data_IF_251237921133
#
_entry.id   IF_251237921133
#
_cell.length_a   1.000
_cell.length_b   1.000
_cell.length_c   1.000
_cell.angle_alpha   90.00
_cell.angle_beta   90.00
_cell.angle_gamma   90.00
#
_symmetry.space_group_name_H-M   'P 1'
#
loop_
_entity.id
_entity.type
_entity.pdbx_description
1 polymer ?
#
# COMPACT_ATOMS: atom_id res chain seq x y z
N UNK A 1 -3.67 -2.50 8.88
CA UNK A 1 -5.20 -2.71 8.66
C UNK A 1 -5.10 -2.48 6.96
N UNK A 2 -6.30 -2.88 6.43
CA UNK A 2 -6.32 -2.86 5.10
C UNK A 2 -7.02 -2.01 4.78
N UNK A 3 -6.40 -1.37 3.75
CA UNK A 3 -7.44 -0.15 2.76
C UNK A 3 -7.02 -0.39 0.96
N UNK A 4 -8.34 0.00 0.82
CA UNK A 4 -8.48 -0.16 -0.35
C UNK A 4 -8.92 1.09 -1.41
N UNK A 5 -8.03 0.69 -2.24
CA UNK A 5 -7.93 1.89 -3.03
C UNK A 5 -8.40 1.50 -4.53
N UNK A 6 -9.00 2.53 -5.46
CA UNK A 6 -9.15 2.02 -6.54
C UNK A 6 -7.88 3.07 -7.80
N UNK A 7 -7.70 2.28 -8.76
CA UNK A 7 -6.83 3.37 -9.40
C UNK A 7 -7.03 3.99 -10.43
N UNK A 8 -6.55 4.64 -11.27
CA UNK A 8 -7.11 5.79 -12.21
C UNK A 8 -7.91 5.05 -13.15
N UNK A 9 -7.23 3.54 -13.43
CA UNK A 9 -8.23 3.00 -14.67
C UNK A 9 -8.79 1.69 -14.35
N UNK A 10 -9.04 1.95 -13.00
CA UNK A 10 -10.52 1.65 -12.64
C UNK A 10 -10.00 -0.27 -11.71
N UNK A 11 -8.86 -0.58 -11.71
CA UNK A 11 -8.47 -1.52 -10.71
C UNK A 11 -8.48 -1.60 -9.47
N UNK A 12 -9.09 -2.34 -8.69
CA UNK A 12 -9.57 -2.23 -7.41
C UNK A 12 -8.29 -3.06 -6.52
N UNK A 13 -8.06 -2.03 -5.22
CA UNK A 13 -6.80 -2.67 -4.82
C UNK A 13 -6.73 -2.89 -3.42
N UNK A 14 -6.35 -3.39 -2.65
CA UNK A 14 -5.68 -3.34 -1.22
C UNK A 14 -4.97 -3.44 -0.77
N UNK A 15 -4.52 -2.39 -0.22
CA UNK A 15 -3.14 -2.47 0.46
C UNK A 15 -3.27 -2.80 1.98
N UNK A 16 -2.57 -3.62 2.28
CA UNK A 16 -2.29 -4.15 3.55
C UNK A 16 -0.72 -5.24 4.22
N UNK A 17 -0.65 -4.80 5.65
CA UNK A 17 0.30 -5.36 5.85
C UNK A 17 0.75 -6.27 6.61
N UNK A 18 1.80 -7.19 6.41
CA UNK A 18 1.77 -8.07 6.91
C UNK A 18 3.47 -8.65 7.47
N UNK A 19 3.66 -9.43 7.77
CA UNK A 19 5.00 -10.18 8.20
C UNK A 19 6.05 -10.88 6.91
N UNK A 20 6.95 -10.41 6.52
CA UNK A 20 7.43 -11.90 5.62
C UNK A 20 8.65 -12.07 6.23
N UNK A 21 9.99 -12.83 5.69
CA UNK A 21 11.26 -13.14 6.13
C UNK A 21 12.07 -12.03 6.72
N UNK A 22 11.98 -10.74 5.79
CA UNK A 22 12.75 -10.04 6.68
C UNK A 22 11.99 -8.93 7.12
N UNK A 23 11.28 -8.75 7.73
CA UNK A 23 10.01 -8.06 8.74
C UNK A 23 8.63 -7.63 8.34
N UNK A 24 8.34 -6.59 8.95
CA UNK A 24 6.72 -5.83 8.19
C UNK A 24 7.07 -5.01 6.71
N UNK A 25 5.66 -5.35 6.23
CA UNK A 25 5.47 -5.05 5.11
C UNK A 25 4.49 -4.48 4.70
N UNK A 26 4.22 -3.55 3.56
CA UNK A 26 3.04 -3.34 2.92
C UNK A 26 2.47 -3.86 1.59
N UNK A 27 2.14 -4.66 1.44
CA UNK A 27 1.59 -6.04 0.10
C UNK A 27 0.21 -4.66 -0.50
N UNK A 28 0.33 -5.16 -1.79
CA UNK A 28 -0.91 -5.09 -2.56
C UNK A 28 -1.44 -6.16 -2.49
N UNK A 29 -2.90 -6.19 -2.70
CA UNK A 29 -3.77 -7.24 -3.26
C UNK A 29 -4.44 -7.12 -4.33
N UNK A 30 -4.85 -7.78 -5.67
CA UNK A 30 -5.73 -6.60 -6.23
C UNK A 30 -7.14 -8.00 -6.71
N UNK A 31 -8.11 -7.27 -7.03
CA UNK A 31 -9.33 -8.02 -7.38
C UNK A 31 -8.95 -8.50 -9.10
N UNK A 32 -9.21 -9.74 -9.50
CA UNK A 32 -9.32 -10.14 -10.83
C UNK A 32 -10.42 -9.20 -11.87
N UNK A 33 -11.79 -8.38 -11.28
CA UNK A 33 -12.70 -7.75 -11.75
C UNK A 33 -13.10 -6.26 -12.05
N UNK A 34 -12.33 -6.18 -10.93
CA UNK A 34 -12.94 -4.44 -10.11
C UNK A 34 -13.55 -4.32 -9.24
N UNK A 35 -14.75 -5.64 -8.48
CA UNK A 35 -15.40 -5.18 -7.65
C UNK A 35 -14.75 -6.16 -6.26
N UNK A 36 -15.31 -5.48 -5.25
CA UNK A 36 -14.79 -6.23 -4.09
C UNK A 36 -15.25 -7.96 -3.93
N UNK A 37 -16.07 -8.38 -4.54
CA UNK A 37 -16.59 -9.73 -4.66
C UNK A 37 -16.19 -10.67 -6.01
N UNK A 38 -15.14 -9.44 -6.27
CA UNK A 38 -13.90 -10.50 -6.71
C UNK A 38 -12.73 -11.30 -6.58
N UNK A 39 -12.28 -12.19 -7.63
CA UNK A 39 -10.73 -13.20 -6.79
C UNK A 39 -9.84 -12.06 -6.01
N UNK A 40 -9.34 -12.59 -4.91
CA UNK A 40 -8.47 -11.47 -4.78
C UNK A 40 -7.11 -12.40 -4.73
N UNK A 41 -5.55 -11.76 -5.71
CA UNK A 41 -4.64 -12.13 -6.13
C UNK A 41 -3.74 -11.30 -4.94
N UNK A 42 -2.58 -11.64 -4.89
CA UNK A 42 -1.74 -10.92 -4.28
C UNK A 42 -0.37 -10.84 -4.92
N UNK A 43 -0.10 -9.42 -5.09
CA UNK A 43 1.11 -8.88 -6.15
C UNK A 43 2.81 -9.59 -5.31
N UNK A 44 3.09 -9.72 -6.08
CA UNK A 44 4.62 -10.46 -6.43
C UNK A 44 5.49 -8.86 -5.55
N UNK A 45 5.34 -7.79 -5.88
CA UNK A 45 6.33 -6.63 -5.59
C UNK A 45 5.71 -6.25 -4.52
N UNK A 46 5.80 -5.71 -3.01
CA UNK A 46 6.05 -4.98 -2.26
C UNK A 46 5.69 -3.73 -2.47
N UNK A 47 4.87 -2.95 -1.90
CA UNK A 47 4.54 -1.51 -1.76
C UNK A 47 5.75 -1.00 -1.26
N UNK A 48 5.87 -1.49 0.25
CA UNK A 48 6.54 -0.88 1.29
C UNK A 48 7.61 -2.02 1.61
N UNK A 49 8.99 -2.83 1.23
CA UNK A 49 9.38 -3.73 2.06
C UNK A 49 10.33 -3.51 3.37
N UNK A 50 10.40 -2.09 3.77
CA UNK A 50 11.25 -1.28 4.48
C UNK A 50 10.78 -1.80 5.86
N UNK A 51 10.36 -2.50 6.24
CA UNK A 51 9.86 -2.68 8.08
C UNK A 51 8.86 -1.60 8.27
N UNK A 52 7.75 -1.62 7.53
CA UNK A 52 6.80 -1.00 7.80
C UNK A 52 5.84 -0.79 7.33
N UNK A 53 4.53 -0.33 7.61
CA UNK A 53 2.81 -1.18 7.17
C UNK A 53 1.90 -0.11 7.78
N UNK A 54 0.79 -0.76 8.08
CA UNK A 54 -0.37 -0.11 8.73
C UNK A 54 -0.67 0.78 7.96
N UNK A 55 -0.57 1.04 6.60
CA UNK A 55 -0.50 2.21 5.74
C UNK A 55 -2.11 2.84 5.03
N UNK A 56 -1.83 3.80 4.54
CA UNK A 56 -2.94 3.82 3.84
C UNK A 56 -2.81 5.25 2.99
N UNK A 57 -3.21 5.29 1.79
CA UNK A 57 -2.89 5.94 0.71
C UNK A 57 -3.87 7.65 0.88
N UNK A 58 -3.47 9.10 0.76
CA UNK A 58 -3.94 10.23 0.85
C UNK A 58 -3.20 11.01 -0.32
N UNK A 59 -4.14 12.02 -1.03
CA UNK A 59 -3.10 13.13 -1.61
C UNK A 59 -2.79 14.42 -0.62
N UNK A 60 -2.01 15.11 -0.65
CA UNK A 60 -1.45 16.25 0.27
C UNK A 60 -2.06 17.43 -0.80
N UNK A 61 -1.87 18.26 -0.27
CA UNK A 61 -1.79 19.73 -0.44
C UNK A 61 -1.37 20.05 -1.90
N UNK A 62 0.00 19.28 -2.35
CA UNK A 62 -0.15 19.48 -3.46
C UNK A 62 -0.41 19.16 -4.36
N UNK A 63 -1.36 17.74 -4.34
CA UNK A 63 -2.56 17.04 -5.28
C UNK A 63 -1.23 15.89 -5.53
N UNK A 64 -0.41 15.37 -4.53
CA UNK A 64 0.55 14.28 -4.84
C UNK A 64 0.30 13.33 -3.97
N UNK A 65 0.01 12.57 -4.39
CA UNK A 65 -0.51 10.99 -3.64
C UNK A 65 1.01 10.56 -2.87
N UNK A 66 0.53 10.16 -1.59
CA UNK A 66 1.46 9.56 -0.85
C UNK A 66 0.79 8.52 -0.10
N UNK A 67 1.79 7.38 0.87
CA UNK A 67 1.59 6.66 1.25
C UNK A 67 2.24 7.00 2.69
N UNK A 68 1.07 6.89 4.20
CA UNK A 68 1.93 7.22 4.84
C UNK A 68 1.34 5.74 5.67
N UNK A 69 2.25 5.38 6.70
CA UNK A 69 2.76 4.26 7.21
C UNK A 69 3.64 4.81 8.69
N UNK A 70 3.59 3.56 9.68
CA UNK A 70 4.77 3.29 10.40
C UNK A 70 6.05 2.37 10.41
N UNK A 71 7.31 3.24 10.72
CA UNK A 71 8.54 2.36 10.58
C UNK A 71 9.30 3.08 11.73
N UNK A 72 10.34 2.17 11.83
CA UNK A 72 10.41 0.96 11.85
C UNK A 72 9.60 0.24 13.01
N UNK A 73 9.03 -1.11 12.47
CA UNK A 73 7.96 -1.58 13.12
C UNK A 73 8.24 -2.07 14.49
N UNK A 74 9.08 -1.64 15.65
CA UNK A 74 9.51 -2.22 16.64
C UNK A 74 8.90 -1.05 17.96
N UNK A 75 8.32 -1.36 18.76
CA UNK A 75 8.01 -0.58 19.98
C UNK A 75 9.49 0.05 20.85
N UNK A 76 9.55 1.04 21.20
CA UNK A 76 8.79 2.12 20.82
C UNK A 76 9.41 3.19 19.84
N UNK A 77 9.95 2.79 18.96
CA UNK A 77 10.49 3.51 18.39
C UNK A 77 9.78 3.68 16.25
N UNK A 78 8.55 3.62 16.52
CA UNK A 78 7.94 3.75 15.14
C UNK A 78 7.77 5.09 15.47
N UNK A 79 7.30 5.43 14.23
CA UNK A 79 7.55 6.78 13.64
C UNK A 79 6.53 6.69 12.34
N UNK A 80 5.44 8.05 12.28
CA UNK A 80 4.70 7.97 11.16
C UNK A 80 5.66 8.95 9.51
N UNK A 81 5.65 7.65 8.82
CA UNK A 81 6.64 8.06 7.38
C UNK A 81 5.02 8.04 6.20
N UNK A 82 6.09 9.16 5.14
CA UNK A 82 5.59 9.44 4.62
C UNK A 82 6.08 9.36 3.06
N UNK A 83 5.57 8.60 2.09
CA UNK A 83 6.46 8.44 0.88
C UNK A 83 5.44 8.35 -0.27
N UNK A 84 6.13 9.70 -1.49
CA UNK A 84 5.69 9.64 -2.79
C UNK A 84 5.23 8.25 -3.56
N UNK A 85 4.24 8.26 -3.74
CA UNK A 85 4.01 6.97 -4.80
C UNK A 85 2.79 7.84 -5.97
N UNK A 86 3.13 6.62 -6.87
CA UNK A 86 2.29 7.05 -8.28
C UNK A 86 1.39 5.83 -8.54
N UNK A 87 0.22 6.26 -9.13
CA UNK A 87 -0.63 5.40 -9.66
C UNK A 87 -0.51 5.08 -11.18
N UNK A 88 0.14 4.31 -11.46
CA UNK A 88 0.17 3.55 -13.29
C UNK A 88 -1.03 3.50 -13.93
N UNK A 89 -1.84 3.75 -13.06
CA UNK A 89 -3.22 3.43 -13.96
C UNK A 89 -3.59 2.00 -13.60
N UNK A 90 -2.69 0.72 -13.12
CA UNK A 90 -3.04 -0.21 -12.86
C UNK A 90 -2.77 -0.64 -11.37
N UNK A 91 -1.74 0.09 -11.09
CA UNK A 91 -1.48 0.01 -9.48
C UNK A 91 -0.61 0.89 -8.64
N UNK A 92 0.16 1.14 -7.95
CA UNK A 92 0.83 1.86 -7.08
C UNK A 92 2.26 1.29 -6.83
N UNK A 93 3.12 2.03 -7.23
CA UNK A 93 4.30 2.08 -7.35
C UNK A 93 5.10 3.76 -5.97
N UNK A 94 6.19 3.25 -5.70
CA UNK A 94 7.14 4.42 -5.12
C UNK A 94 7.68 4.85 -6.34
N UNK A 95 7.54 6.39 -6.29
CA UNK A 95 8.40 7.08 -6.54
C UNK A 95 10.00 7.26 -6.40
#
# INVERSE_FOLDING_TARGET
GPFVYRTIDGDLLIIWSGFVKSGYVQAIARSDNGDITGKWTQDKELLFPDNGGHGMIFENLNGELMLALHSPNKNPYERPVFIPVKDTGHTLIRV
#
